data_IF_134461027746
#
_entry.id   IF_134461027746
#
_cell.length_a   1.000
_cell.length_b   1.000
_cell.length_c   1.000
_cell.angle_alpha   90.00
_cell.angle_beta   90.00
_cell.angle_gamma   90.00
#
_symmetry.space_group_name_H-M   'P 1'
#
loop_
_entity.id
_entity.type
_entity.pdbx_description
1 polymer ?
#
# COMPACT_ATOMS: atom_id res chain seq x y z
N UNK A 1 13.56 9.78 15.61
CA UNK A 1 12.76 8.80 16.15
C UNK A 1 13.49 7.71 17.59
N UNK A 2 13.23 7.98 18.68
CA UNK A 2 13.60 7.45 19.54
C UNK A 2 12.69 6.26 20.64
N UNK A 3 12.46 5.13 21.05
CA UNK A 3 11.95 4.54 21.35
C UNK A 3 12.76 4.00 22.65
N UNK A 4 12.36 3.27 23.93
CA UNK A 4 13.07 3.28 25.00
C UNK A 4 11.66 2.21 25.70
N UNK A 5 12.18 1.18 26.47
CA UNK A 5 11.53 0.26 27.23
C UNK A 5 11.92 0.38 28.80
N UNK A 6 11.06 0.07 29.89
CA UNK A 6 11.32 -0.06 31.18
C UNK A 6 12.07 -0.52 31.56
N UNK A 7 12.39 -1.52 30.77
CA UNK A 7 13.77 -2.70 31.26
C UNK A 7 14.87 -2.03 31.39
N UNK A 8 15.28 -1.31 30.62
CA UNK A 8 16.37 -0.31 30.22
C UNK A 8 17.04 0.74 31.12
N UNK A 9 18.54 0.74 31.53
CA UNK A 9 18.68 1.83 32.20
C UNK A 9 18.54 3.37 31.63
N UNK A 10 18.70 3.27 30.35
CA UNK A 10 17.62 4.90 29.93
C UNK A 10 16.58 4.24 28.97
N UNK A 11 15.68 4.63 29.64
CA UNK A 11 13.94 4.72 29.66
C UNK A 11 13.59 5.73 29.44
N UNK A 12 13.98 7.04 29.58
CA UNK A 12 13.66 8.43 28.59
C UNK A 12 14.00 8.55 28.03
N UNK A 13 12.84 8.86 26.91
CA UNK A 13 12.98 9.20 25.13
C UNK A 13 13.81 10.15 24.98
N UNK A 14 13.31 11.17 25.64
CA UNK A 14 13.57 12.81 25.94
C UNK A 14 15.42 12.91 25.96
N UNK A 15 15.64 11.91 26.87
CA UNK A 15 17.24 12.41 26.97
C UNK A 15 17.97 11.52 26.08
N UNK A 16 17.36 10.42 25.67
CA UNK A 16 18.10 9.78 24.89
C UNK A 16 18.23 10.35 23.55
N UNK A 17 17.14 11.31 23.19
CA UNK A 17 17.24 12.19 21.92
C UNK A 17 18.34 13.31 22.06
N UNK A 18 18.03 14.27 23.15
CA UNK A 18 19.03 15.04 23.27
C UNK A 18 20.69 14.28 22.90
N UNK A 19 21.17 13.21 23.74
CA UNK A 19 22.17 12.35 23.45
C UNK A 19 22.87 12.10 21.90
N UNK A 20 21.50 11.27 21.22
CA UNK A 20 21.51 10.63 20.01
C UNK A 20 21.89 12.40 19.06
N UNK A 21 21.29 13.32 19.31
CA UNK A 21 20.92 14.39 18.71
C UNK A 21 22.50 14.86 18.62
N UNK A 22 23.27 15.49 19.61
CA UNK A 22 24.41 15.72 19.89
C UNK A 22 26.10 15.10 19.59
N UNK A 23 25.45 13.69 19.49
CA UNK A 23 26.58 12.65 18.50
C UNK A 23 26.98 12.50 17.80
N UNK A 24 25.91 13.22 17.25
CA UNK A 24 25.40 13.01 15.39
C UNK A 24 25.87 13.99 14.88
N UNK A 25 25.47 15.42 15.64
CA UNK A 25 26.22 16.46 15.46
C UNK A 25 27.69 16.85 15.34
N UNK A 26 27.99 16.09 16.51
CA UNK A 26 29.88 16.20 16.85
C UNK A 26 30.35 15.24 15.88
N UNK A 27 30.50 14.06 15.65
CA UNK A 27 30.94 13.13 15.28
C UNK A 27 30.55 12.49 14.30
N UNK A 28 29.95 13.36 13.09
CA UNK A 28 29.22 13.53 12.14
C UNK A 28 29.15 14.76 10.77
N UNK A 29 28.77 15.45 12.27
CA UNK A 29 28.55 16.96 11.30
C UNK A 29 26.83 17.04 11.18
N UNK A 30 25.84 16.21 11.25
CA UNK A 30 24.32 15.90 11.08
C UNK A 30 23.46 16.55 11.65
N UNK A 31 23.11 17.43 10.68
CA UNK A 31 22.27 18.03 11.96
C UNK A 31 20.97 17.73 11.52
N UNK A 32 20.01 17.82 13.06
CA UNK A 32 18.99 16.57 12.97
C UNK A 32 17.87 17.85 13.02
N UNK A 33 16.60 17.54 12.15
CA UNK A 33 15.11 18.47 11.64
C UNK A 33 14.12 17.70 11.77
N UNK A 34 13.20 17.84 12.28
CA UNK A 34 12.21 17.76 12.43
C UNK A 34 11.20 17.19 11.16
N UNK A 35 11.55 18.10 9.79
CA UNK A 35 11.09 17.58 8.49
C UNK A 35 12.20 17.19 7.58
N UNK A 36 13.39 16.72 8.06
CA UNK A 36 14.28 15.69 7.50
C UNK A 36 13.79 14.69 6.82
N UNK A 37 14.38 14.64 5.44
CA UNK A 37 13.50 13.58 4.78
C UNK A 37 13.79 11.97 5.12
N UNK A 38 15.13 11.75 5.99
CA UNK A 38 15.29 10.77 6.28
C UNK A 38 15.45 10.41 8.03
N UNK A 39 14.46 8.98 8.52
CA UNK A 39 14.52 9.26 9.47
C UNK A 39 15.53 7.92 10.40
N UNK A 40 15.61 8.34 11.35
CA UNK A 40 16.49 7.63 12.13
C UNK A 40 15.52 6.62 13.28
N UNK A 41 15.71 5.50 13.63
CA UNK A 41 14.66 5.15 14.42
C UNK A 41 16.19 4.12 15.15
N UNK A 42 15.94 4.79 16.28
CA UNK A 42 16.63 4.74 17.96
C UNK A 42 15.47 3.59 18.92
N UNK A 43 15.99 2.23 18.99
CA UNK A 43 14.94 2.00 19.60
C UNK A 43 16.08 0.92 20.76
N UNK A 44 15.68 1.10 22.55
CA UNK A 44 16.54 1.23 23.41
C UNK A 44 15.40 0.42 24.30
N UNK A 45 15.99 -1.26 24.27
CA UNK A 45 15.34 -2.42 24.73
C UNK A 45 16.34 -3.40 25.42
N UNK A 46 16.14 -3.66 26.86
CA UNK A 46 16.53 -4.24 27.38
C UNK A 46 18.16 -4.05 27.58
N UNK A 47 18.97 -2.90 27.50
CA UNK A 47 19.94 -2.04 27.48
C UNK A 47 20.79 -2.53 26.12
N UNK A 48 20.15 -3.24 24.98
CA UNK A 48 20.15 -3.10 23.87
C UNK A 48 20.18 -1.65 22.85
N UNK A 49 20.57 -1.11 22.24
CA UNK A 49 20.79 0.30 21.19
C UNK A 49 20.45 -0.45 20.32
N UNK A 50 19.56 -0.38 19.09
CA UNK A 50 19.11 -0.90 18.00
C UNK A 50 19.00 0.51 17.30
N UNK A 51 19.98 1.14 16.29
CA UNK A 51 20.00 2.56 15.19
C UNK A 51 19.70 1.84 13.87
N UNK A 52 18.39 2.17 13.19
CA UNK A 52 18.07 1.74 11.90
C UNK A 52 17.61 3.18 11.22
N UNK A 53 18.29 3.04 9.63
CA UNK A 53 17.83 4.27 8.58
C UNK A 53 16.29 3.93 8.09
N UNK A 54 15.49 4.35 8.30
CA UNK A 54 14.35 4.06 7.49
C UNK A 54 14.51 5.05 5.91
N UNK A 55 14.80 3.83 5.52
CA UNK A 55 14.69 3.50 4.08
C UNK A 55 13.14 4.06 3.03
N UNK A 56 12.20 3.74 3.61
CA UNK A 56 11.00 3.75 2.83
C UNK A 56 10.37 4.71 2.99
N UNK A 57 10.21 5.98 3.98
CA UNK A 57 9.85 7.13 4.06
C UNK A 57 8.30 7.14 4.67
N UNK A 58 7.57 7.03 3.31
CA UNK A 58 5.66 6.68 3.75
C UNK A 58 5.59 5.54 4.03
N UNK A 59 4.72 5.22 4.30
CA UNK A 59 4.71 3.40 4.45
C UNK A 59 4.17 2.52 3.02
N UNK A 60 4.56 1.37 2.91
CA UNK A 60 4.91 1.20 1.76
C UNK A 60 3.29 0.52 1.38
N UNK A 61 2.17 0.32 1.81
CA UNK A 61 1.24 0.61 1.15
C UNK A 61 0.51 1.88 -0.28
N UNK A 62 1.65 3.38 0.74
CA UNK A 62 1.40 4.17 -0.15
C UNK A 62 1.77 4.12 -1.37
N UNK A 63 1.03 3.51 -2.37
CA UNK A 63 1.57 3.61 -3.83
C UNK A 63 2.05 4.58 -4.58
N UNK A 64 1.30 5.50 -4.09
CA UNK A 64 1.66 6.76 -4.94
C UNK A 64 0.30 7.15 -5.71
N UNK A 65 -0.47 5.91 -6.61
CA UNK A 65 -1.55 6.45 -7.69
C UNK A 65 -2.88 6.09 -6.89
N UNK A 66 -2.79 6.14 -5.71
CA UNK A 66 -4.22 5.79 -4.73
C UNK A 66 -4.58 7.35 -4.07
N UNK A 67 -5.02 8.26 -4.89
CA UNK A 67 -5.31 9.73 -4.16
C UNK A 67 -7.23 9.41 -3.62
N UNK A 68 -7.74 8.92 -4.66
CA UNK A 68 -9.33 9.34 -4.10
C UNK A 68 -9.33 7.46 -3.12
N UNK A 69 -10.32 7.58 -1.63
CA UNK A 69 -10.41 6.36 -0.94
C UNK A 69 -11.73 6.73 0.10
N UNK A 70 -12.53 5.76 -0.41
CA UNK A 70 -13.08 5.52 0.86
C UNK A 70 -13.03 5.80 2.41
N UNK A 71 -14.57 5.60 2.92
CA UNK A 71 -14.39 5.36 4.34
C UNK A 71 -13.57 4.90 5.02
N UNK A 72 -13.47 3.36 4.53
CA UNK A 72 -12.52 2.18 5.05
C UNK A 72 -11.87 1.78 3.73
N UNK A 73 -10.83 1.91 3.06
CA UNK A 73 -10.02 1.71 2.37
C UNK A 73 -8.57 0.34 2.76
N UNK A 74 -9.11 -0.60 1.90
CA UNK A 74 -8.10 -1.61 2.07
C UNK A 74 -6.90 -1.07 1.74
N UNK A 75 -5.42 -1.60 2.31
CA UNK A 75 -4.20 -1.22 2.27
C UNK A 75 -3.47 -1.90 1.15
N UNK A 76 -3.06 -1.34 -0.22
CA UNK A 76 -2.53 -2.34 -0.97
C UNK A 76 -1.86 -3.27 -0.60
N UNK A 77 -1.22 -3.28 0.26
CA UNK A 77 -0.16 -4.17 0.89
C UNK A 77 -0.44 -4.79 1.54
N UNK A 78 -1.63 -5.25 1.92
CA UNK A 78 -2.65 -6.27 2.21
C UNK A 78 -3.63 -6.79 1.27
N UNK A 79 -3.78 -6.23 0.26
CA UNK A 79 -4.70 -6.47 -1.05
C UNK A 79 -3.58 -7.43 -1.66
N UNK A 80 -2.48 -7.09 -2.14
CA UNK A 80 -1.30 -8.26 -2.11
C UNK A 80 -0.94 -9.34 -1.73
N UNK A 81 -0.82 -8.99 -0.51
CA UNK A 81 -0.97 -10.47 0.64
C UNK A 81 -2.09 -11.36 0.16
N UNK A 82 -3.12 -10.89 0.21
CA UNK A 82 -4.63 -11.35 0.18
C UNK A 82 -4.18 -12.35 -0.97
N UNK A 83 -4.02 -11.57 -2.05
CA UNK A 83 -4.20 -12.51 -3.45
C UNK A 83 -2.93 -13.53 -3.54
N UNK A 84 -2.02 -13.46 -3.33
CA UNK A 84 -0.93 -14.28 -2.69
C UNK A 84 -0.81 -15.24 -2.09
N UNK A 85 -1.95 -15.27 -0.61
CA UNK A 85 -2.44 -16.61 -0.08
C UNK A 85 -3.58 -17.44 -0.83
N UNK A 86 -4.23 -16.90 -1.37
CA UNK A 86 -4.93 -17.06 -2.74
C UNK A 86 -4.34 -17.93 -3.84
N UNK A 87 -3.02 -17.87 -3.50
CA UNK A 87 -2.48 -18.66 -4.87
C UNK A 87 -2.83 -17.54 -6.74
N UNK A 88 -2.98 -16.42 -6.06
CA UNK A 88 -2.77 -15.94 -7.58
C UNK A 88 -1.60 -15.39 -8.11
N UNK A 89 -1.64 -15.85 -9.56
CA UNK A 89 0.19 -15.49 -9.83
C UNK A 89 -0.01 -14.97 -11.48
N UNK A 90 -1.34 -14.00 -11.38
CA UNK A 90 -1.54 -13.15 -12.86
C UNK A 90 -2.17 -13.80 -13.96
N UNK A 91 -2.79 -15.09 -14.08
CA UNK A 91 -2.91 -15.73 -14.98
C UNK A 91 -4.87 -15.92 -15.07
N UNK A 92 -4.88 -15.91 -14.01
CA UNK A 92 -6.76 -15.93 -13.71
C UNK A 92 -7.43 -14.74 -13.80
N UNK A 93 -8.60 -14.56 -13.96
CA UNK A 93 -9.23 -13.39 -13.66
C UNK A 93 -9.38 -13.22 -12.44
N UNK A 94 -9.66 -11.93 -11.35
CA UNK A 94 -9.95 -11.47 -10.39
C UNK A 94 -10.94 -10.97 -10.60
N UNK A 95 -12.27 -11.08 -9.70
CA UNK A 95 -13.82 -9.89 -9.14
C UNK A 95 -13.95 -9.81 -7.63
N UNK A 96 -13.98 -8.39 -7.53
CA UNK A 96 -14.43 -7.93 -6.33
C UNK A 96 -15.70 -7.33 -6.69
N UNK A 97 -16.40 -8.04 -6.09
CA UNK A 97 -17.99 -7.29 -5.78
C UNK A 97 -18.72 -6.87 -5.05
N UNK A 98 -17.64 -5.92 -4.44
CA UNK A 98 -17.58 -4.92 -3.44
C UNK A 98 -16.70 -3.81 -3.17
N UNK A 99 -15.65 -3.55 -4.54
CA UNK A 99 -14.70 -3.33 -4.60
C UNK A 99 -14.21 -1.90 -3.96
N UNK A 100 -15.06 -1.24 -3.49
CA UNK A 100 -14.63 0.30 -3.01
C UNK A 100 -13.92 0.76 -3.99
N UNK A 101 -12.79 1.44 -3.74
CA UNK A 101 -12.13 2.42 -4.69
C UNK A 101 -11.12 1.62 -5.22
N UNK A 102 -11.10 0.19 -5.94
CA UNK A 102 -10.85 -0.82 -6.17
C UNK A 102 -9.47 -1.57 -6.09
N UNK A 103 -9.32 -1.44 -4.65
CA UNK A 103 -7.99 -1.68 -4.47
C UNK A 103 -7.53 -3.39 -5.15
N UNK A 104 -8.44 -4.53 -4.74
CA UNK A 104 -7.86 -5.54 -4.92
C UNK A 104 -7.46 -5.54 -6.45
N UNK A 105 -8.59 -5.35 -7.20
CA UNK A 105 -9.15 -5.14 -8.95
C UNK A 105 -7.68 -4.96 -9.48
N UNK A 106 -7.12 -3.31 -8.77
CA UNK A 106 -6.11 -2.76 -9.17
C UNK A 106 -4.52 -3.47 -9.00
N UNK A 107 -4.51 -3.75 -7.86
CA UNK A 107 -3.48 -4.70 -6.94
C UNK A 107 -3.60 -5.83 -8.08
N UNK A 108 -4.28 -6.44 -8.15
CA UNK A 108 -4.08 -7.60 -9.23
C UNK A 108 -4.00 -7.26 -10.60
N UNK A 109 -4.27 -6.72 -11.28
CA UNK A 109 -3.93 -5.95 -12.33
C UNK A 109 -2.35 -5.67 -12.49
N UNK A 110 -1.93 -4.81 -11.46
CA UNK A 110 -0.22 -5.04 -11.02
C UNK A 110 0.50 -6.27 -10.96
N UNK A 111 0.40 -6.87 -10.17
CA UNK A 111 1.16 -8.30 -10.09
C UNK A 111 0.66 -8.62 -11.15
N UNK A 112 -0.28 -8.66 -12.08
CA UNK A 112 -0.35 -9.63 -13.55
C UNK A 112 0.66 -9.32 -14.83
N UNK A 113 0.76 -8.07 -14.50
CA UNK A 113 1.42 -6.99 -15.53
C UNK A 113 3.14 -7.22 -15.03
N UNK A 114 3.35 -7.53 -13.91
CA UNK A 114 4.75 -7.47 -13.45
C UNK A 114 4.79 -6.07 -13.19
N UNK A 115 3.63 -4.72 -12.49
CA UNK A 115 4.86 -4.03 -12.20
C UNK A 115 5.09 -3.32 -10.99
N UNK A 116 6.12 -2.53 -11.23
CA UNK A 116 6.46 -2.67 -10.00
C UNK A 116 6.06 -1.45 -8.89
N UNK A 117 6.00 -2.13 -7.67
CA UNK A 117 4.74 -1.79 -6.17
C UNK A 117 4.99 -0.15 -5.81
N UNK A 118 6.62 0.42 -6.03
CA UNK A 118 6.79 0.96 -5.79
C UNK A 118 7.49 2.47 -7.04
N UNK A 119 6.89 2.35 -8.18
CA UNK A 119 7.10 2.79 -9.50
C UNK A 119 6.92 4.48 -9.13
N UNK A 120 5.42 4.44 -8.75
CA UNK A 120 4.66 5.66 -8.45
C UNK A 120 4.74 6.91 -7.19
N UNK A 121 5.86 6.29 -6.45
CA UNK A 121 6.18 7.12 -4.95
C UNK A 121 7.93 7.32 -4.67
N UNK A 122 7.90 7.98 -4.33
CA UNK A 122 9.39 8.59 -3.67
C UNK A 122 9.71 7.60 -2.48
N UNK A 123 10.86 7.52 -2.08
CA UNK A 123 11.36 6.52 -1.32
C UNK A 123 12.47 7.59 -0.22
N UNK A 124 12.57 7.52 0.94
CA UNK A 124 13.66 8.07 1.98
C UNK A 124 15.22 7.88 1.04
N UNK A 125 15.33 6.52 0.98
CA UNK A 125 16.85 6.15 0.66
C UNK A 125 17.18 7.33 -0.69
N UNK A 126 16.18 7.86 -1.34
CA UNK A 126 16.43 8.65 -2.22
C UNK A 126 17.43 10.01 -2.17
N UNK A 127 16.97 10.31 -0.79
CA UNK A 127 17.78 11.29 0.13
C UNK A 127 19.27 10.91 0.74
N UNK A 128 19.82 9.74 0.74
CA UNK A 128 21.05 9.18 0.93
C UNK A 128 22.21 9.32 0.19
N UNK A 129 23.15 9.73 0.65
CA UNK A 129 24.23 10.07 -0.20
C UNK A 129 25.18 8.97 -0.85
N UNK A 130 24.37 7.25 -0.72
CA UNK A 130 24.91 6.54 -1.69
C UNK A 130 23.84 6.03 -2.41
N UNK A 131 22.56 7.19 -2.88
CA UNK A 131 21.53 7.28 -4.21
C UNK A 131 22.27 7.13 -5.30
N UNK A 132 21.69 6.31 -6.05
CA UNK A 132 22.27 5.88 -7.60
C UNK A 132 20.77 6.55 -8.44
N UNK A 133 20.58 7.65 -9.14
CA UNK A 133 19.19 7.82 -9.83
C UNK A 133 18.74 6.90 -10.92
N UNK A 134 20.14 6.50 -11.45
CA UNK A 134 20.09 5.47 -13.15
C UNK A 134 19.70 4.35 -12.71
N UNK A 135 20.48 3.78 -11.84
CA UNK A 135 19.98 2.31 -11.23
C UNK A 135 18.39 2.44 -10.80
N UNK A 136 18.46 3.38 -10.04
CA UNK A 136 16.67 3.42 -9.36
C UNK A 136 15.52 4.05 -10.58
N UNK A 137 15.65 4.86 -11.55
CA UNK A 137 15.22 4.71 -13.15
C UNK A 137 15.05 3.20 -13.23
N UNK A 138 16.12 2.74 -13.98
CA UNK A 138 15.81 1.53 -14.96
C UNK A 138 15.32 0.61 -14.07
N UNK A 139 15.51 0.14 -12.53
CA UNK A 139 14.16 -0.55 -11.52
C UNK A 139 12.97 -0.26 -11.85
N UNK A 140 12.84 1.03 -12.07
CA UNK A 140 11.11 1.64 -11.71
C UNK A 140 10.49 1.22 -13.35
N UNK A 141 11.55 0.89 -14.43
CA UNK A 141 10.85 0.99 -15.49
C UNK A 141 10.86 -0.52 -15.96
N UNK A 142 11.55 -1.33 -15.13
CA UNK A 142 11.74 -3.00 -14.93
C UNK A 142 10.21 -3.19 -15.12
N UNK A 143 9.30 -3.68 -15.81
CA UNK A 143 8.05 -4.23 -15.96
C UNK A 143 8.67 -5.91 -16.51
N UNK A 144 7.68 -7.01 -16.09
CA UNK A 144 7.60 -8.23 -17.22
C UNK A 144 6.99 -7.45 -18.39
N UNK A 145 7.37 -8.45 -19.59
CA UNK A 145 6.82 -8.42 -20.52
C UNK A 145 5.66 -8.76 -20.70
N UNK A 146 4.88 -9.68 -19.99
CA UNK A 146 3.98 -10.19 -19.96
C UNK A 146 2.62 -9.09 -20.16
N UNK A 147 1.82 -9.42 -20.79
CA UNK A 147 0.66 -8.82 -20.94
C UNK A 147 -0.70 -9.83 -20.54
N UNK A 148 -1.40 -9.47 -19.62
CA UNK A 148 -2.48 -10.13 -19.09
C UNK A 148 -3.09 -10.34 -20.26
N UNK A 149 -3.73 -11.77 -20.24
CA UNK A 149 -4.86 -12.31 -21.33
C UNK A 149 -6.29 -11.96 -20.68
N UNK A 150 -5.89 -12.09 -19.66
CA UNK A 150 -7.33 -11.75 -18.57
C UNK A 150 -7.53 -10.34 -18.25
N UNK A 151 -8.60 -9.91 -17.60
CA UNK A 151 -9.17 -8.90 -17.23
C UNK A 151 -9.67 -8.87 -15.69
N UNK A 152 -9.24 -8.11 -14.80
CA UNK A 152 -9.71 -7.66 -13.56
C UNK A 152 -10.87 -6.93 -13.45
N UNK A 153 -11.74 -7.29 -12.69
CA UNK A 153 -13.28 -6.89 -12.17
C UNK A 153 -13.76 -6.04 -11.11
N UNK A 154 -13.82 -5.34 -11.09
CA UNK A 154 -14.74 -4.71 -9.31
C UNK A 154 -16.07 -4.06 -10.07
N UNK A 155 -16.93 -4.47 -8.67
CA UNK A 155 -18.59 -3.56 -8.64
C UNK A 155 -18.31 -3.03 -7.24
N UNK A 156 -19.13 -2.32 -7.52
CA UNK A 156 -19.95 -1.66 -6.21
C UNK A 156 -21.37 -0.64 -5.88
N UNK A 157 -22.15 -0.74 -5.25
CA UNK A 157 -23.25 -0.14 -5.08
C UNK A 157 -23.19 1.27 -5.77
N UNK A 158 -22.43 2.11 -4.93
CA UNK A 158 -22.00 3.42 -4.81
C UNK A 158 -20.91 3.82 -6.23
N UNK A 159 -22.09 4.29 -6.94
CA UNK A 159 -21.56 5.48 -7.95
C UNK A 159 -20.35 5.76 -7.71
N UNK A 160 -20.38 6.77 -6.71
CA UNK A 160 -18.68 7.30 -6.61
C UNK A 160 -17.56 6.56 -5.98
N UNK A 161 -17.95 5.51 -5.49
CA UNK A 161 -16.69 4.22 -5.36
C UNK A 161 -16.16 3.78 -6.52
N UNK A 162 -17.13 3.62 -7.84
CA UNK A 162 -16.71 3.31 -8.81
C UNK A 162 -16.00 4.43 -10.02
N UNK A 163 -16.70 5.19 -9.28
CA UNK A 163 -15.73 6.77 -9.85
C UNK A 163 -14.29 7.03 -9.47
N UNK A 164 -14.14 6.70 -8.22
CA UNK A 164 -12.54 6.24 -7.22
C UNK A 164 -11.57 5.60 -7.71
N UNK A 165 -12.52 4.09 -7.87
CA UNK A 165 -11.83 2.88 -8.58
C UNK A 165 -11.36 3.50 -9.75
N UNK A 166 -12.26 4.00 -10.92
CA UNK A 166 -11.48 3.95 -12.39
C UNK A 166 -10.45 5.12 -12.26
N UNK A 167 -10.68 6.24 -11.59
CA UNK A 167 -9.40 7.13 -11.46
C UNK A 167 -8.05 6.51 -11.33
N UNK A 168 -8.45 5.85 -9.84
CA UNK A 168 -7.23 4.74 -9.14
C UNK A 168 -6.73 4.46 -10.53
N UNK A 169 -7.20 3.65 -11.10
CA UNK A 169 -6.70 2.70 -11.92
C UNK A 169 -5.80 3.01 -13.29
N UNK A 170 -6.52 4.74 -13.70
CA UNK A 170 -6.28 5.55 -14.51
C UNK A 170 -4.49 6.15 -14.07
N UNK A 171 -4.65 6.16 -12.93
CA UNK A 171 -3.24 6.66 -12.33
C UNK A 171 -2.29 5.63 -11.94
N UNK A 172 -2.98 3.96 -12.00
CA UNK A 172 -1.98 2.96 -12.08
C UNK A 172 -1.86 2.41 -13.34
N UNK A 173 -1.91 3.00 -14.38
CA UNK A 173 -1.84 2.69 -15.53
C UNK A 173 -1.95 1.45 -16.16
N UNK A 174 -3.32 0.88 -15.59
CA UNK A 174 -4.03 -0.39 -15.68
C UNK A 174 -5.72 -0.42 -15.82
N UNK A 175 -6.12 0.88 -16.59
CA UNK A 175 -7.55 0.93 -16.98
C UNK A 175 -7.51 -0.19 -18.09
N UNK A 176 -6.64 -0.67 -19.10
CA UNK A 176 -6.74 -1.42 -20.00
C UNK A 176 -7.43 -3.29 -19.44
N UNK A 177 -6.90 -3.09 -18.46
CA UNK A 177 -6.80 -4.35 -17.68
C UNK A 177 -7.67 -4.66 -16.50
N UNK A 178 -8.28 -3.08 -16.63
CA UNK A 178 -9.33 -3.37 -14.75
C UNK A 178 -10.64 -3.17 -16.25
N UNK A 179 -12.10 -3.68 -15.05
CA UNK A 179 -13.38 -3.02 -15.83
C UNK A 179 -14.10 -2.91 -14.37
N UNK A 180 -14.85 -1.75 -14.17
CA UNK A 180 -14.96 -1.20 -13.24
C UNK A 180 -17.20 -0.90 -13.27
N UNK A 181 -17.84 -1.45 -12.66
CA UNK A 181 -19.85 -0.87 -12.68
C UNK A 181 -20.23 -0.87 -11.42
N UNK A 182 -21.00 -0.31 -11.80
CA UNK A 182 -22.08 0.18 -10.62
C UNK A 182 -22.94 -1.09 -10.60
N UNK A 183 -23.64 -1.59 -9.27
CA UNK A 183 -24.05 -2.82 -8.92
C UNK A 183 -23.93 -3.38 -7.88
N UNK A 184 -25.28 -3.74 -7.52
CA UNK A 184 -25.65 -4.61 -6.13
C UNK A 184 -25.24 -6.07 -6.21
N UNK A 185 -24.31 -6.68 -5.21
CA UNK A 185 -23.63 -7.69 -5.50
C UNK A 185 -24.89 -9.04 -5.59
N UNK A 186 -26.45 -8.63 -5.99
CA UNK A 186 -27.21 -9.48 -5.80
C UNK A 186 -27.49 -9.68 -7.45
N UNK A 187 -27.18 -8.71 -8.24
CA UNK A 187 -27.98 -8.42 -9.33
C UNK A 187 -26.56 -8.85 -10.33
N UNK A 188 -25.20 -8.62 -9.89
CA UNK A 188 -24.25 -8.96 -10.75
C UNK A 188 -24.22 -10.11 -11.25
N UNK A 189 -23.97 -9.87 -12.59
CA UNK A 189 -23.87 -11.30 -13.45
C UNK A 189 -22.09 -11.33 -13.56
N UNK A 190 -21.85 -12.47 -13.25
CA UNK A 190 -19.80 -12.47 -13.26
C UNK A 190 -19.66 -12.40 -15.06
N UNK A 191 -18.13 -12.32 -14.76
CA UNK A 191 -17.83 -11.94 -16.23
C UNK A 191 -17.48 -13.79 -16.83
N UNK A 192 -17.88 -13.27 -18.22
CA UNK A 192 -17.77 -14.61 -19.05
C UNK A 192 -16.34 -14.75 -19.29
N UNK A 193 -16.24 -16.03 -18.85
CA UNK A 193 -15.06 -17.06 -18.91
C UNK A 193 -14.67 -17.63 -18.36
N UNK A 194 -13.35 -18.70 -18.38
CA UNK A 194 -12.84 -20.07 -17.13
C UNK A 194 -13.16 -19.05 -15.74
N UNK A 195 -13.34 -20.19 -15.02
CA UNK A 195 -13.33 -19.62 -13.32
C UNK A 195 -11.93 -18.71 -12.96
N UNK A 196 -12.58 -17.91 -12.25
CA UNK A 196 -11.67 -16.79 -11.34
C UNK A 196 -11.53 -16.75 -10.24
N UNK A 197 -10.36 -16.30 -9.32
CA UNK A 197 -11.00 -15.79 -7.79
C UNK A 197 -11.86 -14.61 -7.54
N UNK A 198 -13.03 -15.07 -6.53
CA UNK A 198 -13.63 -13.70 -6.14
C UNK A 198 -12.96 -14.06 -4.71
N UNK A 199 -12.56 -12.20 -4.98
CA UNK A 199 -12.03 -11.71 -3.45
C UNK A 199 -12.86 -10.40 -2.98
N UNK A 200 -13.08 -10.40 -1.94
CA UNK A 200 -14.34 -9.41 -1.39
C UNK A 200 -13.51 -8.96 0.06
N UNK A 201 -13.76 -7.52 0.21
CA UNK A 201 -13.59 -6.86 1.27
C UNK A 201 -15.16 -6.62 1.99
N UNK A 202 -15.88 -7.45 2.86
CA UNK A 202 -17.29 -6.70 2.75
C UNK A 202 -17.47 -5.73 4.20
N UNK A 203 -18.30 -4.60 3.84
CA UNK A 203 -18.28 -3.37 5.08
C UNK A 203 -19.21 -4.67 6.68
N UNK A 204 -17.63 -4.06 7.23
CA UNK A 204 -18.16 -4.55 8.78
C UNK A 204 -17.95 -3.91 9.94
N UNK A 205 -18.56 -4.02 10.97
CA UNK A 205 -18.43 -2.75 12.19
C UNK A 205 -19.23 -1.45 11.93
N UNK A 206 -19.05 -1.09 12.76
CA UNK A 206 -20.01 0.27 13.30
C UNK A 206 -19.15 1.55 12.14
N UNK A 207 -18.67 1.17 11.64
CA UNK A 207 -18.15 2.72 10.48
C UNK A 207 -18.61 2.65 9.30
N UNK A 208 -19.72 1.38 9.06
CA UNK A 208 -20.88 1.58 7.55
C UNK A 208 -22.11 1.59 8.24
N UNK A 209 -23.21 2.31 8.82
CA UNK A 209 -24.04 2.59 8.72
C UNK A 209 -24.64 1.24 10.00
N UNK A 210 -26.05 1.15 10.42
CA UNK A 210 -26.65 0.56 11.17
C UNK A 210 -26.62 -1.08 10.46
N UNK A 211 -26.37 -2.02 11.71
CA UNK A 211 -25.94 -3.49 11.81
C UNK A 211 -27.67 -3.97 11.08
N UNK A 212 -28.55 -3.43 11.49
CA UNK A 212 -29.83 -4.05 10.94
C UNK A 212 -29.84 -4.41 9.26
N UNK A 213 -29.67 -2.95 8.84
CA UNK A 213 -29.41 -2.26 7.55
C UNK A 213 -28.63 -3.50 6.86
N UNK A 214 -27.57 -3.53 7.19
CA UNK A 214 -26.19 -4.84 6.34
C UNK A 214 -26.32 -5.97 6.13
N UNK A 215 -27.03 -6.85 7.28
CA UNK A 215 -27.11 -7.91 7.69
C UNK A 215 -28.47 -8.19 7.74
N UNK A 216 -30.00 -7.55 6.93
CA UNK A 216 -31.09 -7.91 6.36
C UNK A 216 -30.80 -8.48 5.07
N UNK A 217 -31.25 -9.85 5.06
CA UNK A 217 -31.37 -10.41 3.28
C UNK A 217 -32.62 -10.79 3.78
#
# INVERSE_FOLDING_TARGET
DVTTSRKSKIYHAGAAIERFNKALMESAGIEVADDAPVTLKVRIDDNRVTISVDTSGMPLHVRGHKEAVGKAPMRETLAALFLSQCGFDGSQTVFDPMCGSGTFTIEAAEIASGRQAGRSRSFAFEHLISFDPDTVSMMRRFSSSKIPKVKFWGSDRDSGAITMATSNAKRADVSDLTNFQVGKVQDIVPPNGPPGLVIVNPPYGVRIGDKKTLYSV
#
